data_IF_231451674957
#
_entry.id   IF_231451674957
#
_cell.length_a   1.000
_cell.length_b   1.000
_cell.length_c   1.000
_cell.angle_alpha   90.00
_cell.angle_beta   90.00
_cell.angle_gamma   90.00
#
_symmetry.space_group_name_H-M   'P 1'
#
loop_
_entity.id
_entity.type
_entity.pdbx_description
1 polymer ?
#
# COMPACT_ATOMS: atom_id res chain seq x y z
N UNK A 1 12.66 -33.23 -15.05
CA UNK A 1 12.29 -32.03 -14.74
C UNK A 1 10.64 -31.87 -14.02
N UNK A 2 10.06 -32.84 -14.88
CA UNK A 2 8.57 -32.35 -14.94
C UNK A 2 8.21 -33.61 -13.15
N UNK A 3 8.90 -34.40 -12.63
CA UNK A 3 8.62 -34.84 -11.61
C UNK A 3 9.28 -34.15 -10.30
N UNK A 4 10.36 -33.78 -10.53
CA UNK A 4 10.32 -32.89 -9.26
C UNK A 4 10.08 -32.12 -8.34
N UNK A 5 8.89 -30.97 -9.52
CA UNK A 5 8.41 -30.03 -9.12
C UNK A 5 6.83 -30.49 -8.19
N UNK A 6 6.39 -32.03 -8.25
CA UNK A 6 5.20 -32.51 -7.95
C UNK A 6 5.02 -32.51 -6.68
N UNK A 7 6.44 -33.08 -6.26
CA UNK A 7 6.98 -33.31 -4.74
C UNK A 7 6.69 -32.35 -3.81
N UNK A 8 7.12 -30.56 -4.23
CA UNK A 8 7.55 -29.59 -3.76
C UNK A 8 6.11 -28.91 -3.40
N UNK A 9 5.07 -28.90 -4.16
CA UNK A 9 4.34 -28.31 -4.16
C UNK A 9 2.80 -29.17 -4.46
N UNK A 10 1.96 -27.95 -3.97
CA UNK A 10 0.53 -28.74 -4.19
C UNK A 10 0.09 -27.96 -5.29
N UNK A 11 -0.13 -29.06 -6.70
CA UNK A 11 -0.73 -28.45 -7.96
C UNK A 11 -2.53 -27.92 -7.96
N UNK A 12 -2.58 -26.78 -7.82
CA UNK A 12 -3.48 -25.98 -8.09
C UNK A 12 -4.91 -26.94 -9.48
N UNK A 13 -3.84 -27.13 -10.39
CA UNK A 13 -4.81 -27.66 -11.45
C UNK A 13 -4.41 -29.11 -11.61
N UNK A 14 -3.91 -29.76 -10.12
CA UNK A 14 -4.60 -31.50 -10.45
C UNK A 14 -6.08 -31.62 -9.70
N UNK A 15 -6.19 -30.46 -9.32
CA UNK A 15 -7.95 -30.28 -9.02
C UNK A 15 -8.83 -29.04 -9.39
N UNK A 16 -8.38 -28.10 -9.40
CA UNK A 16 -9.47 -27.18 -10.23
C UNK A 16 -8.41 -26.82 -12.00
N UNK A 17 -9.47 -26.64 -12.95
CA UNK A 17 -8.92 -26.07 -13.96
C UNK A 17 -8.81 -25.06 -14.30
N UNK A 18 -7.61 -24.08 -14.84
CA UNK A 18 -8.07 -22.47 -14.84
C UNK A 18 -8.98 -22.43 -16.19
N UNK A 19 -8.94 -20.80 -16.45
CA UNK A 19 -9.73 -20.52 -18.09
C UNK A 19 -11.12 -21.21 -18.36
N UNK A 20 -11.65 -21.95 -17.53
CA UNK A 20 -13.23 -22.62 -17.23
C UNK A 20 -14.38 -21.41 -17.32
N UNK A 21 -14.21 -20.32 -17.23
CA UNK A 21 -15.13 -19.48 -16.94
C UNK A 21 -16.25 -19.99 -15.86
N UNK A 22 -15.82 -20.54 -15.03
CA UNK A 22 -16.25 -21.18 -13.82
C UNK A 22 -16.16 -20.74 -12.42
N UNK A 23 -16.70 -20.29 -11.23
CA UNK A 23 -16.31 -20.16 -9.88
C UNK A 23 -15.69 -21.49 -9.65
N UNK A 24 -14.30 -20.95 -8.82
CA UNK A 24 -13.58 -22.08 -8.28
C UNK A 24 -12.80 -22.05 -6.88
N UNK A 25 -14.04 -21.06 -6.30
CA UNK A 25 -13.99 -20.42 -4.58
C UNK A 25 -14.01 -21.44 -3.41
N UNK A 26 -14.92 -22.51 -3.48
CA UNK A 26 -15.11 -23.39 -2.79
C UNK A 26 -14.10 -24.52 -3.01
N UNK A 27 -13.30 -24.69 -4.37
CA UNK A 27 -12.68 -26.20 -4.38
C UNK A 27 -11.21 -25.67 -4.03
N UNK A 28 -10.88 -24.47 -4.12
CA UNK A 28 -9.65 -23.82 -4.05
C UNK A 28 -9.54 -23.66 -2.55
N UNK A 29 -10.57 -23.01 -1.79
CA UNK A 29 -10.81 -23.53 -0.23
C UNK A 29 -10.30 -24.44 0.65
N UNK A 30 -11.52 -25.64 0.21
CA UNK A 30 -11.17 -26.60 0.37
C UNK A 30 -9.94 -27.20 0.18
N UNK A 31 -9.37 -27.10 -0.96
CA UNK A 31 -7.61 -27.46 -1.21
C UNK A 31 -6.85 -27.13 -0.18
N UNK A 32 -7.19 -25.31 0.03
CA UNK A 32 -5.75 -24.73 1.20
C UNK A 32 -6.40 -25.32 2.71
N UNK A 33 -7.57 -25.71 2.80
CA UNK A 33 -7.57 -26.52 3.99
C UNK A 33 -7.10 -27.36 4.14
N UNK A 34 -7.25 -28.53 3.64
CA UNK A 34 -6.68 -29.74 3.21
C UNK A 34 -5.23 -30.06 3.33
N UNK A 35 -4.48 -28.88 3.06
CA UNK A 35 -3.31 -29.15 2.65
C UNK A 35 -2.13 -28.43 4.41
N UNK A 36 -2.78 -28.52 5.22
CA UNK A 36 -1.75 -27.73 6.35
C UNK A 36 -0.12 -27.60 6.04
N UNK A 37 0.73 -27.31 6.03
CA UNK A 37 2.42 -27.06 6.29
C UNK A 37 2.73 -27.13 4.44
N UNK A 38 1.68 -26.63 4.11
CA UNK A 38 2.21 -27.07 2.50
C UNK A 38 2.01 -25.28 1.32
N UNK A 39 2.91 -25.49 0.62
CA UNK A 39 3.26 -24.22 -0.77
C UNK A 39 1.76 -24.69 -1.44
N UNK A 40 0.81 -23.78 -1.74
CA UNK A 40 -0.33 -24.09 -3.09
C UNK A 40 0.00 -23.03 -4.17
N UNK A 41 0.44 -24.18 -4.95
CA UNK A 41 0.75 -23.63 -6.37
C UNK A 41 0.11 -23.21 -7.73
N UNK A 42 -0.32 -22.15 -8.30
CA UNK A 42 -1.21 -21.94 -8.99
C UNK A 42 -0.82 -21.68 -10.38
N UNK A 43 -0.73 -22.54 -11.77
CA UNK A 43 0.21 -22.24 -12.61
C UNK A 43 -0.46 -21.44 -13.73
N UNK A 44 -0.23 -21.20 -15.04
CA UNK A 44 -0.35 -20.09 -15.85
C UNK A 44 -2.14 -20.00 -16.18
N UNK A 45 -2.82 -18.63 -15.64
CA UNK A 45 -4.41 -18.90 -15.94
C UNK A 45 -5.17 -18.48 -15.16
N UNK A 46 -6.44 -18.19 -15.97
CA UNK A 46 -7.53 -17.35 -14.80
C UNK A 46 -8.18 -18.43 -13.97
N UNK A 47 -8.35 -17.90 -12.74
CA UNK A 47 -8.91 -18.51 -11.70
C UNK A 47 -10.60 -17.44 -11.25
N UNK A 48 -11.52 -17.78 -11.23
CA UNK A 48 -12.17 -17.02 -11.38
C UNK A 48 -12.98 -17.30 -9.75
N UNK A 49 -13.47 -16.08 -8.66
CA UNK A 49 -13.54 -16.24 -7.70
C UNK A 49 -15.08 -15.55 -7.45
N UNK A 50 -15.96 -16.00 -6.50
CA UNK A 50 -17.37 -15.82 -6.47
C UNK A 50 -17.07 -14.76 -5.05
N UNK A 51 -16.38 -15.43 -4.25
CA UNK A 51 -16.10 -14.73 -2.63
C UNK A 51 -14.55 -15.06 -2.28
N UNK A 52 -13.99 -14.93 -0.91
CA UNK A 52 -12.44 -14.81 -0.80
C UNK A 52 -12.19 -16.09 -0.65
N UNK A 53 -10.94 -16.58 -0.92
CA UNK A 53 -9.97 -17.42 -0.77
C UNK A 53 -8.83 -17.09 0.88
N UNK A 54 -9.38 -18.15 1.39
CA UNK A 54 -8.35 -17.47 3.55
C UNK A 54 -7.90 -18.92 3.71
N UNK A 55 -6.30 -18.51 4.46
CA UNK A 55 -5.30 -18.90 4.39
C UNK A 55 -5.73 -19.37 5.95
N UNK A 56 -4.95 -20.28 6.93
CA UNK A 56 -5.13 -20.45 8.02
C UNK A 56 -4.35 -19.06 8.97
N UNK A 57 -4.64 -18.92 9.88
CA UNK A 57 -4.18 -18.18 10.66
C UNK A 57 -2.85 -18.49 12.07
N UNK A 58 -3.57 -19.82 12.09
CA UNK A 58 -2.52 -20.76 12.97
C UNK A 58 -1.37 -21.38 12.35
N UNK A 59 0.01 -21.08 12.77
CA UNK A 59 1.01 -21.08 12.08
C UNK A 59 1.37 -22.81 12.25
N UNK A 60 0.86 -23.36 12.83
CA UNK A 60 0.64 -24.96 12.87
C UNK A 60 0.04 -25.60 11.79
N UNK A 61 -0.94 -24.72 11.09
CA UNK A 61 -1.59 -25.18 9.80
C UNK A 61 -1.13 -24.35 8.84
N UNK A 62 -0.12 -23.40 9.20
CA UNK A 62 0.30 -22.17 7.83
C UNK A 62 0.14 -22.93 6.70
N UNK A 63 -0.55 -22.15 5.45
CA UNK A 63 -0.12 -22.14 3.88
C UNK A 63 0.22 -21.19 3.38
N UNK A 64 1.20 -21.39 2.71
CA UNK A 64 1.81 -20.19 1.34
C UNK A 64 0.87 -20.41 0.11
N UNK A 65 0.32 -19.43 -0.25
CA UNK A 65 -0.05 -19.50 -2.15
C UNK A 65 1.22 -18.60 -3.11
N UNK A 66 1.73 -19.81 -4.02
CA UNK A 66 2.77 -19.08 -4.81
C UNK A 66 1.78 -19.13 -6.19
N UNK A 67 2.00 -18.46 -7.20
CA UNK A 67 1.34 -17.68 -8.39
C UNK A 67 2.11 -18.16 -9.50
N UNK A 68 1.97 -18.57 -10.79
CA UNK A 68 2.98 -18.19 -11.58
C UNK A 68 2.30 -16.96 -12.47
N UNK A 69 3.57 -16.50 -12.75
CA UNK A 69 3.76 -15.44 -13.33
C UNK A 69 2.45 -14.47 -14.14
N UNK A 70 1.88 -15.14 -14.77
CA UNK A 70 0.63 -15.02 -15.77
C UNK A 70 -0.58 -15.47 -15.05
N UNK A 71 -0.67 -16.25 -13.61
CA UNK A 71 -1.75 -17.00 -12.98
C UNK A 71 -2.54 -15.64 -12.40
N UNK A 72 -3.79 -15.97 -12.65
CA UNK A 72 -4.49 -14.12 -12.22
C UNK A 72 -6.20 -14.84 -11.64
N UNK A 73 -5.90 -14.78 -10.27
CA UNK A 73 -7.46 -14.63 -9.24
C UNK A 73 -7.83 -13.40 -9.94
N UNK A 74 -9.38 -13.39 -9.85
CA UNK A 74 -10.52 -12.70 -10.93
C UNK A 74 -11.15 -12.70 -10.00
N UNK A 75 -12.26 -11.38 -9.71
CA UNK A 75 -13.35 -11.42 -8.76
C UNK A 75 -14.37 -11.72 -10.17
N UNK A 76 -15.25 -12.46 -9.90
CA UNK A 76 -16.66 -13.03 -10.78
C UNK A 76 -17.39 -11.14 -10.68
N UNK A 77 -18.51 -11.31 -11.81
CA UNK A 77 -19.15 -10.16 -11.51
C UNK A 77 -20.16 -10.51 -10.54
N UNK A 78 -20.41 -11.66 -10.24
CA UNK A 78 -21.46 -11.84 -8.91
C UNK A 78 -20.53 -11.78 -7.93
N UNK A 79 -19.59 -11.19 -7.43
CA UNK A 79 -18.93 -10.56 -5.98
C UNK A 79 -19.72 -9.29 -5.30
N UNK A 80 -19.73 -9.91 -4.47
CA UNK A 80 -20.99 -9.02 -3.72
C UNK A 80 -20.39 -8.49 -2.27
N UNK A 81 -19.20 -9.28 -1.84
CA UNK A 81 -18.17 -9.38 -0.73
C UNK A 81 -17.49 -7.70 -0.69
N UNK A 82 -17.14 -6.61 0.36
CA UNK A 82 -16.28 -5.79 0.30
C UNK A 82 -15.06 -6.62 1.04
N UNK A 83 -14.73 -7.63 0.12
CA UNK A 83 -13.34 -8.51 1.45
C UNK A 83 -12.36 -8.33 0.31
N UNK A 84 -11.24 -8.82 0.46
CA UNK A 84 -10.03 -9.23 -0.40
C UNK A 84 -10.78 -10.40 -1.41
N UNK A 85 -10.14 -10.68 -2.44
CA UNK A 85 -9.83 -11.90 -3.11
C UNK A 85 -9.13 -12.98 -2.24
N UNK A 86 -7.84 -12.04 -1.68
CA UNK A 86 -7.10 -13.36 -0.53
C UNK A 86 -7.17 -12.17 0.61
N UNK A 87 -7.56 -13.51 1.45
CA UNK A 87 -7.08 -13.26 3.36
C UNK A 87 -6.69 -13.88 3.93
N UNK A 88 -5.47 -13.61 4.07
CA UNK A 88 -4.26 -14.21 5.02
C UNK A 88 -4.59 -14.39 6.33
N UNK A 89 -4.20 -15.44 7.03
CA UNK A 89 -4.89 -15.67 8.32
C UNK A 89 -6.55 -15.32 8.54
N UNK A 90 -7.47 -15.59 7.69
CA UNK A 90 -8.90 -15.27 7.89
C UNK A 90 -9.45 -16.47 8.40
N UNK A 91 -9.22 -17.75 7.77
CA UNK A 91 -9.43 -19.07 8.05
C UNK A 91 -9.01 -19.47 9.34
N UNK A 92 -9.80 -19.55 10.53
CA UNK A 92 -9.27 -19.89 11.92
C UNK A 92 -8.83 -18.71 12.50
N UNK A 93 -9.40 -17.70 12.72
CA UNK A 93 -9.08 -16.34 13.13
C UNK A 93 -8.23 -16.58 14.45
N UNK A 94 -6.74 -16.11 14.53
CA UNK A 94 -6.03 -16.50 15.78
C UNK A 94 -5.39 -14.97 15.95
N UNK A 95 -6.08 -14.41 17.02
CA UNK A 95 -5.72 -12.90 17.91
C UNK A 95 -4.18 -12.62 18.23
N UNK A 96 -3.34 -14.21 17.99
CA UNK A 96 -2.03 -14.00 19.15
C UNK A 96 -1.16 -13.82 18.07
N UNK A 97 -0.53 -12.59 18.84
CA UNK A 97 1.04 -11.67 17.90
C UNK A 97 2.09 -12.42 18.50
N UNK A 98 1.90 -13.20 19.40
CA UNK A 98 2.87 -13.56 20.21
C UNK A 98 3.77 -14.85 20.15
N UNK A 99 2.94 -15.74 18.94
CA UNK A 99 3.52 -16.64 18.20
C UNK A 99 4.06 -16.39 17.05
N UNK A 100 5.66 -16.33 17.23
CA UNK A 100 6.94 -15.52 15.83
C UNK A 100 6.52 -16.66 14.86
N UNK A 101 7.50 -16.25 13.72
CA UNK A 101 7.42 -17.20 12.52
C UNK A 101 6.52 -17.90 11.89
N UNK A 102 5.24 -16.98 11.70
CA UNK A 102 4.02 -17.70 10.86
C UNK A 102 4.19 -18.09 9.36
N UNK A 103 5.78 -17.85 8.83
CA UNK A 103 6.02 -18.40 7.94
C UNK A 103 5.13 -18.45 6.50
N UNK A 104 3.89 -18.13 6.31
CA UNK A 104 3.10 -18.34 5.29
C UNK A 104 3.50 -16.77 4.19
N UNK A 105 3.38 -16.87 3.21
CA UNK A 105 3.52 -15.95 2.01
C UNK A 105 2.39 -16.12 0.94
N UNK A 106 2.12 -14.69 0.74
CA UNK A 106 1.81 -14.94 -1.00
C UNK A 106 2.51 -14.72 -1.79
N UNK A 107 3.10 -14.97 -2.86
CA UNK A 107 4.20 -14.67 -4.25
C UNK A 107 3.73 -14.78 -5.36
N UNK A 108 3.51 -13.67 -6.23
CA UNK A 108 3.70 -13.40 -7.10
C UNK A 108 2.08 -13.46 -7.90
N UNK A 109 2.04 -13.68 -9.27
CA UNK A 109 1.10 -13.13 -10.00
C UNK A 109 0.13 -12.26 -10.16
N UNK A 110 -1.44 -12.23 -10.65
CA UNK A 110 -2.03 -11.09 -11.10
C UNK A 110 -3.25 -11.20 -9.78
N UNK A 111 -3.73 -10.54 -8.85
CA UNK A 111 -4.80 -10.14 -8.56
C UNK A 111 -5.77 -9.07 -9.33
N UNK A 112 -6.88 -9.84 -10.03
CA UNK A 112 -7.73 -8.53 -10.48
C UNK A 112 -9.06 -8.68 -9.84
N UNK A 113 -9.27 -7.74 -8.95
CA UNK A 113 -10.41 -7.15 -8.43
C UNK A 113 -11.61 -7.30 -9.21
N UNK A 114 -11.71 -6.85 -10.42
CA UNK A 114 -12.39 -6.74 -11.07
C UNK A 114 -13.38 -5.35 -10.84
N UNK A 115 -13.09 -4.37 -9.91
CA UNK A 115 -13.63 -3.33 -9.66
C UNK A 115 -14.86 -3.31 -8.60
N UNK A 116 -14.69 -4.94 -7.79
CA UNK A 116 -15.60 -5.64 -7.17
C UNK A 116 -15.25 -5.80 -5.20
N UNK A 117 -13.97 -6.75 -5.96
CA UNK A 117 -12.99 -6.86 -4.29
C UNK A 117 -12.08 -6.53 -4.35
N UNK A 118 -11.57 -6.52 -2.43
CA UNK A 118 -10.75 -5.75 -2.58
C UNK A 118 -9.40 -6.56 -2.72
N UNK A 119 -7.89 -6.13 -3.08
CA UNK A 119 -6.77 -7.38 -3.53
C UNK A 119 -6.55 -8.43 -2.66
N UNK A 120 -5.21 -8.04 -1.14
CA UNK A 120 -5.01 -8.68 -0.46
C UNK A 120 -5.40 -8.46 0.91
N UNK A 121 -5.59 -9.26 1.64
CA UNK A 121 -5.79 -8.73 3.08
C UNK A 121 -4.80 -9.65 3.98
N UNK A 122 -4.01 -9.19 5.21
CA UNK A 122 -3.74 -10.18 5.79
C UNK A 122 -4.42 -9.54 7.55
N UNK A 123 -5.65 -10.72 7.76
CA UNK A 123 -6.23 -10.54 8.38
C UNK A 123 -5.93 -10.91 9.65
N UNK A 124 -4.91 -11.82 9.89
CA UNK A 124 -3.90 -12.42 11.45
C UNK A 124 -2.67 -12.72 11.02
N UNK A 125 -1.79 -12.43 11.92
CA UNK A 125 -0.51 -12.92 11.89
C UNK A 125 0.33 -12.52 12.41
N UNK A 126 2.00 -13.35 12.47
CA UNK A 126 3.02 -12.28 12.64
C UNK A 126 3.98 -12.65 11.24
N UNK A 127 4.68 -11.55 11.36
CA UNK A 127 5.75 -11.76 9.99
C UNK A 127 5.31 -12.60 8.68
N UNK A 128 4.13 -12.20 8.27
CA UNK A 128 3.73 -12.60 7.06
C UNK A 128 4.29 -11.61 5.95
N UNK A 129 4.43 -12.51 4.61
CA UNK A 129 4.61 -12.08 3.48
C UNK A 129 4.06 -12.25 2.49
N UNK A 130 4.28 -11.00 1.70
CA UNK A 130 3.35 -10.88 0.15
C UNK A 130 4.15 -10.16 -0.86
N UNK A 131 4.90 -10.90 -1.93
CA UNK A 131 6.06 -10.48 -2.53
C UNK A 131 5.83 -10.47 -4.03
N UNK A 132 5.98 -9.88 -5.00
CA UNK A 132 5.98 -9.59 -6.57
C UNK A 132 4.98 -10.17 -6.90
N UNK A 133 3.49 -9.15 -6.65
CA UNK A 133 1.97 -9.66 -6.97
C UNK A 133 2.18 -8.35 -7.68
N UNK A 134 1.15 -8.60 -8.75
CA UNK A 134 0.37 -7.00 -9.44
C UNK A 134 -1.35 -7.38 -9.11
N UNK A 135 -1.50 -6.63 -8.46
CA UNK A 135 -2.78 -6.08 -7.73
C UNK A 135 -3.37 -4.74 -8.80
N UNK A 136 -4.62 -5.44 -9.07
CA UNK A 136 -5.43 -4.32 -10.09
C UNK A 136 -6.75 -4.27 -9.80
N UNK A 137 -7.78 -2.93 -10.28
CA UNK A 137 -9.01 -2.75 -10.39
C UNK A 137 -9.49 -2.72 -8.91
N UNK A 138 -8.79 -2.66 -7.91
CA UNK A 138 -9.34 -2.54 -6.65
C UNK A 138 -10.03 -1.51 -5.90
N UNK A 139 -10.56 -1.38 -5.00
CA UNK A 139 -10.77 -0.41 -4.03
C UNK A 139 -9.60 -0.32 -3.35
N UNK A 140 -9.29 -1.25 -2.11
CA UNK A 140 -8.27 -1.78 -1.67
C UNK A 140 -7.40 -2.63 -2.20
N UNK A 141 -6.02 -1.85 -2.43
CA UNK A 141 -5.10 -2.89 -3.07
C UNK A 141 -4.73 -4.13 -1.68
N UNK A 142 -3.77 -3.88 -0.88
CA UNK A 142 -3.48 -3.95 0.51
C UNK A 142 -4.07 -3.94 1.87
N UNK A 143 -4.70 -4.52 2.37
CA UNK A 143 -5.02 -4.17 4.18
C UNK A 143 -4.43 -4.93 4.81
N UNK A 144 -3.46 -4.09 5.88
CA UNK A 144 -3.18 -5.09 6.63
C UNK A 144 -3.59 -4.69 8.29
N UNK A 145 -4.51 -5.79 8.49
CA UNK A 145 -5.87 -5.53 9.56
C UNK A 145 -5.29 -5.44 11.02
N UNK A 146 -5.95 -4.46 11.82
CA UNK A 146 -5.91 -4.50 12.67
C UNK A 146 -7.07 -4.30 14.00
N UNK A 147 -7.63 -5.02 15.24
CA UNK A 147 -8.95 -4.74 15.95
C UNK A 147 -9.03 -5.66 16.54
N UNK A 148 -10.70 -5.89 16.61
CA UNK A 148 -11.19 -6.64 17.74
C UNK A 148 -10.59 -8.30 17.37
N UNK A 149 -11.08 -8.79 16.13
CA UNK A 149 -10.34 -10.05 15.43
C UNK A 149 -9.84 -10.24 14.45
N UNK A 150 -9.25 -9.12 15.00
CA UNK A 150 -7.77 -8.83 13.48
C UNK A 150 -6.54 -8.67 14.12
N UNK A 151 -5.43 -9.51 13.96
CA UNK A 151 -4.26 -8.77 14.72
C UNK A 151 -3.00 -9.48 13.66
N UNK A 152 -2.35 -7.97 12.76
CA UNK A 152 -1.27 -8.64 12.41
C UNK A 152 0.03 -7.92 12.35
N UNK A 153 1.17 -8.23 12.32
CA UNK A 153 2.21 -7.73 12.53
C UNK A 153 3.81 -7.81 12.18
N UNK A 154 4.31 -7.06 11.79
CA UNK A 154 5.98 -7.41 11.30
C UNK A 154 5.59 -8.21 9.74
N UNK A 155 4.46 -7.42 9.41
CA UNK A 155 4.46 -8.11 7.84
C UNK A 155 6.07 -7.40 6.84
N UNK A 156 5.81 -7.99 5.81
CA UNK A 156 7.21 -7.73 4.76
C UNK A 156 6.36 -7.92 3.27
N UNK A 157 6.17 -6.21 2.99
CA UNK A 157 5.61 -6.48 1.59
C UNK A 157 6.53 -5.74 0.44
N UNK A 158 7.00 -6.75 0.00
CA UNK A 158 8.00 -5.89 -1.44
C UNK A 158 7.66 -6.73 -2.88
N UNK A 159 7.98 -5.54 -3.42
CA UNK A 159 8.28 -5.54 -5.09
C UNK A 159 6.63 -5.61 -5.48
N UNK A 160 5.56 -4.89 -4.64
CA UNK A 160 3.90 -5.04 -5.40
C UNK A 160 3.69 -4.26 -6.63
N UNK A 161 3.01 -3.98 -7.26
CA UNK A 161 2.46 -3.13 -7.94
C UNK A 161 0.67 -3.20 -8.33
N UNK A 162 0.84 -1.75 -7.64
CA UNK A 162 -1.33 -2.03 -7.56
C UNK A 162 -1.94 -1.18 -8.31
N UNK A 163 -2.56 -0.60 -9.01
CA UNK A 163 -3.29 -0.29 -9.79
C UNK A 163 -4.97 -0.38 -9.30
N UNK A 164 -5.22 0.67 -8.72
CA UNK A 164 -6.24 1.35 -8.06
C UNK A 164 -7.60 1.26 -8.66
N UNK A 165 -9.22 1.45 -8.51
CA UNK A 165 -10.15 1.70 -9.22
C UNK A 165 -10.66 2.53 -9.85
N UNK A 166 -9.80 4.05 -9.29
CA UNK A 166 -10.31 5.51 -9.86
C UNK A 166 -11.30 5.68 -8.87
N UNK A 167 -11.40 5.10 -7.54
CA UNK A 167 -12.12 5.91 -6.73
C UNK A 167 -12.41 7.18 -5.85
N UNK A 168 -13.10 7.82 -5.69
CA UNK A 168 -12.52 8.71 -4.51
C UNK A 168 -12.16 7.84 -2.78
N UNK A 169 -12.50 6.56 -3.15
CA UNK A 169 -12.41 6.21 -1.83
C UNK A 169 -11.00 4.83 -1.68
N UNK A 170 -10.85 5.08 -3.26
CA UNK A 170 -9.57 3.80 -3.06
C UNK A 170 -8.00 4.15 -2.54
N UNK A 171 -7.62 2.49 -2.08
CA UNK A 171 -6.64 2.87 -0.91
C UNK A 171 -5.78 2.10 -1.96
N UNK A 172 -4.24 2.82 -1.90
CA UNK A 172 -3.62 1.55 -2.36
C UNK A 172 -2.75 0.54 -1.66
N UNK A 173 -2.59 0.97 -0.32
CA UNK A 173 -2.06 0.14 0.85
C UNK A 173 -3.04 0.85 2.26
N UNK A 174 -3.47 -0.07 2.84
CA UNK A 174 -3.90 -0.02 4.47
C UNK A 174 -3.53 -0.57 5.48
N UNK A 175 -2.47 0.13 6.42
CA UNK A 175 -2.14 -0.27 7.14
C UNK A 175 -2.77 0.00 9.04
N UNK A 176 -3.36 -0.86 9.37
CA UNK A 176 -3.87 -1.04 10.86
C UNK A 176 -2.98 -1.64 11.36
N UNK A 177 -2.10 -2.55 11.20
CA UNK A 177 -1.53 -3.34 11.81
C UNK A 177 0.38 -2.87 11.83
N UNK A 178 0.95 -3.37 12.87
CA UNK A 178 2.30 -2.46 13.38
C UNK A 178 3.23 -3.14 12.68
N UNK A 179 4.74 -2.43 12.79
CA UNK A 179 5.99 -2.59 12.75
C UNK A 179 6.07 -3.33 11.53
N UNK A 180 5.70 -3.12 10.41
CA UNK A 180 5.60 -3.80 9.07
C UNK A 180 6.44 -3.00 7.99
N UNK A 181 6.80 -3.68 6.83
CA UNK A 181 8.22 -3.41 6.30
C UNK A 181 7.50 -3.11 4.71
N UNK A 182 7.65 -2.20 4.62
CA UNK A 182 6.81 -1.81 3.02
C UNK A 182 7.91 -1.35 2.13
N UNK A 183 8.64 -2.61 0.69
CA UNK A 183 9.85 -1.71 -0.06
C UNK A 183 8.92 -1.91 -1.36
N UNK A 184 9.89 -1.03 -2.48
CA UNK A 184 9.96 -1.22 -4.10
C UNK A 184 8.61 -1.17 -4.10
N UNK A 185 7.31 -0.79 -4.23
CA UNK A 185 5.74 -0.53 -4.26
C UNK A 185 6.13 0.37 -5.73
N UNK A 186 5.31 0.53 -6.29
CA UNK A 186 4.62 1.45 -7.30
C UNK A 186 2.89 0.87 -7.40
N UNK A 187 2.62 1.96 -7.12
CA UNK A 187 1.43 2.15 -6.39
C UNK A 187 0.40 3.16 -7.71
N UNK A 188 -0.42 3.13 -8.48
CA UNK A 188 -1.10 4.08 -9.19
C UNK A 188 -2.75 3.84 -9.40
N UNK A 189 -3.62 5.10 -10.06
CA UNK A 189 -4.87 4.62 -10.16
C UNK A 189 -5.84 4.81 -8.75
N UNK A 190 -5.07 5.43 -7.42
CA UNK A 190 -5.68 5.58 -6.18
C UNK A 190 -6.40 7.14 -5.61
N UNK A 191 -6.65 6.89 -5.08
CA UNK A 191 -7.22 8.44 -4.27
C UNK A 191 -6.15 8.57 -2.90
N UNK A 192 -6.05 7.60 -2.15
CA UNK A 192 -4.83 7.63 -0.80
C UNK A 192 -3.93 6.59 -1.61
N UNK A 193 -2.62 6.69 -1.40
CA UNK A 193 -1.29 6.24 -2.03
C UNK A 193 -1.51 4.84 -0.69
N UNK A 194 -0.91 5.19 0.05
CA UNK A 194 -0.45 4.57 1.45
C UNK A 194 -1.47 5.07 2.90
N UNK A 195 -2.10 4.60 3.46
CA UNK A 195 -2.70 5.51 4.65
C UNK A 195 -1.95 4.13 5.95
N UNK A 196 -1.35 5.24 7.02
CA UNK A 196 -0.78 3.93 7.87
C UNK A 196 -1.88 4.55 9.03
N UNK A 197 -2.06 3.91 9.66
CA UNK A 197 -2.94 4.26 10.81
C UNK A 197 -2.12 3.56 12.09
N UNK A 198 -1.23 2.82 12.07
CA UNK A 198 -0.33 2.43 12.95
C UNK A 198 0.84 2.90 13.01
N UNK A 199 1.83 2.65 14.00
CA UNK A 199 3.50 2.94 14.18
C UNK A 199 4.01 1.64 13.93
N UNK A 200 5.35 2.22 13.91
CA UNK A 200 6.68 1.27 13.83
C UNK A 200 6.87 0.61 12.72
N UNK A 201 6.15 1.39 11.24
CA UNK A 201 6.30 0.82 10.42
C UNK A 201 7.65 1.43 9.16
N UNK A 202 8.00 0.54 8.36
CA UNK A 202 9.09 1.09 7.77
C UNK A 202 8.91 1.29 6.06
N UNK A 203 8.85 2.64 5.54
CA UNK A 203 8.67 2.63 4.23
C UNK A 203 9.82 2.97 3.12
N UNK A 204 9.76 2.37 2.30
CA UNK A 204 10.93 2.62 1.51
C UNK A 204 11.14 2.09 -0.03
N UNK A 205 11.54 3.29 -0.93
CA UNK A 205 11.00 3.04 -2.44
C UNK A 205 9.71 3.11 -2.81
N UNK A 206 8.74 3.63 -2.58
CA UNK A 206 7.74 3.70 -2.56
C UNK A 206 7.18 4.58 -3.33
N UNK A 207 6.56 4.60 -4.35
CA UNK A 207 6.27 5.52 -5.42
C UNK A 207 4.76 5.29 -5.57
N UNK A 208 3.87 6.23 -5.36
CA UNK A 208 2.44 6.43 -5.43
C UNK A 208 2.25 7.45 -6.42
N UNK A 209 1.88 7.26 -7.69
CA UNK A 209 1.58 8.11 -8.85
C UNK A 209 0.07 8.22 -8.74
N UNK A 210 -0.44 9.50 -9.54
CA UNK A 210 -1.64 9.79 -9.06
C UNK A 210 -2.22 9.53 -10.10
N UNK A 211 -2.51 9.08 -11.19
CA UNK A 211 -3.23 9.05 -12.57
C UNK A 211 -4.66 9.52 -12.73
N UNK A 212 -5.01 10.46 -13.09
CA UNK A 212 -6.24 10.72 -13.53
C UNK A 212 -7.19 9.85 -14.55
N UNK A 213 -8.42 9.51 -14.02
CA UNK A 213 -9.67 8.66 -14.66
C UNK A 213 -9.92 10.31 -16.12
N UNK A 214 -9.20 9.84 -16.89
CA UNK A 214 -9.46 10.64 -18.29
C UNK A 214 -8.80 11.59 -18.47
N UNK A 215 -9.30 12.44 -20.07
CA UNK A 215 -8.16 13.73 -20.40
C UNK A 215 -8.42 14.83 -19.90
N UNK A 216 -9.43 15.17 -18.85
CA UNK A 216 -9.18 16.54 -18.25
C UNK A 216 -9.23 16.38 -16.92
N UNK A 217 -8.34 17.82 -16.72
CA UNK A 217 -7.60 18.04 -15.98
C UNK A 217 -8.15 18.45 -14.54
N UNK A 218 -9.74 18.46 -15.15
CA UNK A 218 -10.43 18.85 -13.34
C UNK A 218 -10.80 17.90 -12.88
N UNK A 219 -9.97 17.10 -12.37
CA UNK A 219 -10.86 15.98 -11.26
C UNK A 219 -10.43 16.17 -9.78
N UNK A 220 -12.20 16.81 -9.52
CA UNK A 220 -12.68 16.94 -8.51
C UNK A 220 -11.89 16.49 -7.13
N UNK A 221 -11.42 14.70 -7.11
CA UNK A 221 -10.91 13.91 -6.38
C UNK A 221 -9.27 14.31 -6.29
N UNK A 222 -8.56 15.25 -7.45
CA UNK A 222 -7.27 15.65 -7.09
C UNK A 222 -7.11 16.26 -5.86
N UNK A 223 -7.68 16.71 -5.88
CA UNK A 223 -7.75 18.30 -4.50
C UNK A 223 -7.86 17.71 -3.22
N UNK A 224 -8.59 16.69 -3.17
CA UNK A 224 -8.50 15.84 -1.75
C UNK A 224 -7.60 14.03 -1.75
N UNK A 225 -6.46 13.88 -2.79
CA UNK A 225 -5.51 12.96 -3.26
C UNK A 225 -4.51 13.08 -2.00
N UNK A 226 -4.04 11.98 -1.71
CA UNK A 226 -2.75 11.86 -0.58
C UNK A 226 -1.68 10.64 -1.35
N UNK A 227 -0.75 10.99 -0.88
CA UNK A 227 0.36 9.93 -1.20
C UNK A 227 0.33 9.04 -0.16
N UNK A 228 1.16 9.84 0.83
CA UNK A 228 0.77 9.22 2.32
C UNK A 228 0.47 10.04 3.30
N UNK A 229 -0.70 9.09 3.75
CA UNK A 229 -1.63 9.71 4.69
C UNK A 229 -1.02 8.75 5.87
N UNK A 230 -0.45 9.74 7.19
CA UNK A 230 0.31 9.05 8.58
C UNK A 230 -0.73 9.43 9.39
N UNK A 231 -1.59 8.41 10.18
CA UNK A 231 -2.00 8.73 10.87
C UNK A 231 -1.70 7.85 12.36
N UNK A 232 -0.34 7.21 12.28
CA UNK A 232 0.30 6.70 13.17
C UNK A 232 1.64 7.28 13.67
N UNK A 233 2.67 6.64 14.76
CA UNK A 233 3.52 7.73 14.89
C UNK A 233 4.58 5.95 14.90
N UNK A 234 5.92 7.39 15.16
CA UNK A 234 7.67 6.12 15.02
C UNK A 234 7.35 5.92 13.57
N UNK A 235 6.82 6.31 12.42
CA UNK A 235 7.46 5.19 11.28
C UNK A 235 8.04 5.96 10.50
N UNK A 236 8.93 5.36 9.26
CA UNK A 236 10.36 5.64 8.83
C UNK A 236 9.93 5.43 7.40
N UNK A 237 9.96 6.95 6.58
CA UNK A 237 10.29 7.00 5.42
C UNK A 237 11.14 7.32 4.54
N UNK A 238 11.82 6.07 3.95
CA UNK A 238 12.76 6.47 3.62
C UNK A 238 13.06 6.49 1.63
N UNK A 239 13.68 7.13 0.94
CA UNK A 239 13.44 7.29 -0.72
C UNK A 239 12.25 6.98 -1.06
N UNK A 240 10.74 8.07 -0.53
CA UNK A 240 9.26 7.86 -1.35
C UNK A 240 9.08 8.73 -2.18
N UNK A 241 8.97 8.30 -3.47
CA UNK A 241 8.59 9.28 -3.98
C UNK A 241 6.86 9.67 -4.14
N UNK A 242 6.56 10.95 -4.15
CA UNK A 242 5.04 10.97 -4.43
C UNK A 242 5.14 12.02 -5.93
N UNK A 243 4.12 11.10 -6.49
CA UNK A 243 4.02 11.86 -8.02
C UNK A 243 2.26 12.47 -8.34
N UNK A 244 2.24 13.30 -8.32
CA UNK A 244 1.46 13.82 -8.79
C UNK A 244 0.09 14.14 -8.44
N UNK A 245 0.24 13.73 -6.59
CA UNK A 245 -0.94 13.99 -5.67
C UNK A 245 -0.99 15.22 -5.16
N UNK A 246 -2.30 15.53 -4.58
CA UNK A 246 -2.05 17.30 -4.17
C UNK A 246 -1.68 17.28 -2.79
N UNK A 247 -1.66 16.56 -1.96
CA UNK A 247 -1.00 16.52 -0.91
C UNK A 247 0.11 15.44 -0.97
N UNK A 248 1.61 15.53 -0.87
CA UNK A 248 2.79 14.20 -0.81
C UNK A 248 2.46 13.38 0.65
N UNK A 249 2.76 13.89 2.20
CA UNK A 249 2.96 13.42 3.42
C UNK A 249 1.74 14.68 3.69
N UNK A 250 0.91 13.83 4.54
CA UNK A 250 -0.13 13.77 5.60
C UNK A 250 -0.24 13.55 6.40
N UNK A 251 -0.10 14.39 7.72
CA UNK A 251 0.63 13.43 9.06
C UNK A 251 -0.71 14.13 9.83
N UNK A 252 -0.61 13.24 11.31
CA UNK A 252 -1.65 13.48 12.38
C UNK A 252 -0.69 14.65 13.63
N UNK A 253 -0.90 15.36 13.94
CA UNK A 253 -0.34 16.03 15.15
C UNK A 253 0.40 15.82 16.17
N UNK A 254 0.36 14.25 16.93
CA UNK A 254 1.09 13.55 17.71
C UNK A 254 2.10 12.88 17.19
N UNK A 255 2.23 12.65 15.90
CA UNK A 255 3.32 12.11 14.65
C UNK A 255 4.26 12.28 15.06
N UNK A 256 5.29 11.21 15.40
CA UNK A 256 7.30 11.47 15.46
C UNK A 256 7.33 10.78 14.12
N UNK A 257 7.46 11.05 13.11
CA UNK A 257 7.68 9.90 12.15
C UNK A 257 9.18 10.69 11.46
N UNK A 258 9.61 9.83 10.31
CA UNK A 258 11.09 10.41 10.43
C UNK A 258 10.78 10.09 8.55
N UNK A 259 11.13 11.09 7.78
CA UNK A 259 10.67 11.44 6.19
C UNK A 259 12.57 12.22 5.92
N UNK A 260 12.93 10.68 5.03
CA UNK A 260 14.75 11.42 4.58
C UNK A 260 14.42 10.78 2.97
N UNK A 261 15.20 11.62 2.32
CA UNK A 261 15.34 11.62 0.95
C UNK A 261 13.80 11.32 0.19
N UNK A 262 13.04 12.08 0.65
CA UNK A 262 11.78 11.93 -0.13
C UNK A 262 11.86 12.73 -1.58
N UNK A 263 11.05 12.35 -2.77
CA UNK A 263 11.01 12.98 -4.03
C UNK A 263 9.64 13.19 -3.74
N UNK A 264 9.51 14.72 -4.44
CA UNK A 264 8.32 14.61 -4.32
C UNK A 264 8.13 16.00 -5.76
N UNK A 265 7.23 15.56 -6.95
CA UNK A 265 7.30 16.17 -8.00
C UNK A 265 5.55 16.34 -8.31
N UNK A 266 5.25 17.47 -8.85
CA UNK A 266 4.49 17.85 -9.37
C UNK A 266 4.88 18.31 -11.56
N UNK A 267 4.40 17.77 -12.00
CA UNK A 267 4.90 18.33 -13.51
C UNK A 267 3.38 18.92 -14.76
N UNK A 268 1.94 18.37 -13.93
CA UNK A 268 1.38 19.16 -14.60
C UNK A 268 1.05 20.44 -14.15
N UNK A 269 0.33 21.33 -14.43
CA UNK A 269 0.14 22.69 -13.91
C UNK A 269 -1.74 22.25 -13.50
N UNK A 270 -1.91 22.54 -12.39
CA UNK A 270 -3.28 22.44 -11.85
C UNK A 270 -3.79 23.55 -11.15
N UNK A 271 -4.81 24.03 -10.84
CA UNK A 271 -5.52 25.44 -10.23
C UNK A 271 -5.52 24.89 -9.02
N UNK A 272 -4.77 24.64 -7.84
CA UNK A 272 -4.95 24.25 -6.70
C UNK A 272 -3.92 24.53 -5.68
N UNK A 273 -4.27 24.06 -4.15
CA UNK A 273 -2.55 24.21 -3.60
C UNK A 273 -2.39 22.81 -3.51
N UNK A 274 -0.49 22.52 -3.74
CA UNK A 274 0.18 21.44 -3.78
C UNK A 274 0.73 21.58 -2.27
N UNK A 275 0.78 20.92 -1.69
CA UNK A 275 1.26 20.37 0.05
C UNK A 275 2.63 19.47 -0.53
N UNK A 276 3.55 19.58 0.12
CA UNK A 276 4.82 18.59 -0.28
C UNK A 276 4.57 17.87 1.45
N UNK A 277 4.38 18.91 2.58
CA UNK A 277 4.09 18.44 4.06
C UNK A 277 2.92 18.97 4.12
N UNK A 278 2.05 18.36 5.14
CA UNK A 278 0.78 18.57 5.58
C UNK A 278 0.71 18.26 7.22
N UNK A 279 1.02 18.97 7.77
CA UNK A 279 0.25 18.42 9.63
C UNK A 279 -1.27 19.08 9.98
N UNK A 280 -1.46 18.19 10.56
CA UNK A 280 -3.22 18.14 10.76
C UNK A 280 -3.19 18.51 12.06
N UNK A 281 -2.74 19.70 12.73
CA UNK A 281 -2.22 20.05 13.96
C UNK A 281 -0.57 20.61 14.32
N UNK A 282 0.02 20.07 15.28
CA UNK A 282 1.49 20.55 15.88
C UNK A 282 2.45 19.79 14.36
N UNK A 283 3.54 20.30 14.00
CA UNK A 283 4.61 19.72 13.56
C UNK A 283 5.67 18.87 14.55
N UNK A 284 5.60 17.55 14.55
CA UNK A 284 6.64 17.51 15.41
C UNK A 284 7.54 16.50 14.94
N UNK A 285 7.12 15.87 13.67
CA UNK A 285 8.29 15.25 12.77
C UNK A 285 9.73 15.47 12.46
N UNK A 286 10.53 14.87 11.78
CA UNK A 286 11.77 14.90 11.21
C UNK A 286 11.63 15.21 9.77
N UNK A 287 11.41 15.73 8.85
CA UNK A 287 12.04 16.06 7.74
C UNK A 287 13.73 16.53 7.21
N UNK A 288 13.66 15.25 6.55
CA UNK A 288 15.70 15.65 5.85
C UNK A 288 15.58 15.24 4.87
N UNK A 289 16.55 16.30 3.51
CA UNK A 289 16.83 16.50 2.74
C UNK A 289 15.90 16.35 1.38
N UNK A 290 14.51 16.35 1.90
CA UNK A 290 13.53 16.30 1.17
C UNK A 290 13.91 17.12 -0.62
N UNK A 291 13.64 16.06 -1.38
CA UNK A 291 13.76 16.96 -3.27
C UNK A 291 12.19 17.45 -3.36
N UNK A 292 12.03 18.65 -3.83
CA UNK A 292 10.56 18.76 -3.82
C UNK A 292 10.63 19.37 -5.48
N UNK A 293 10.07 19.22 -6.06
CA UNK A 293 10.19 19.96 -7.73
C UNK A 293 8.36 20.50 -7.79
N UNK A 294 7.88 22.19 -7.26
CA UNK A 294 7.07 22.50 -7.71
C UNK A 294 6.83 23.29 -9.21
N UNK A 295 5.67 22.81 -10.17
CA UNK A 295 5.90 23.19 -11.37
C UNK A 295 4.69 24.62 -12.06
N UNK A 296 4.24 25.66 -10.85
CA UNK A 296 3.46 26.18 -11.43
C UNK A 296 3.46 27.26 -9.77
N UNK A 297 3.00 28.59 -10.73
CA UNK A 297 2.65 29.57 -9.83
C UNK A 297 1.32 29.76 -9.18
N UNK A 298 0.97 28.10 -8.46
CA UNK A 298 -0.10 27.94 -7.78
C UNK A 298 0.26 27.97 -6.33
N UNK A 299 -0.85 28.33 -5.48
CA UNK A 299 -0.56 27.88 -3.93
C UNK A 299 0.20 27.20 -3.37
N UNK A 300 1.29 27.04 -3.14
CA UNK A 300 2.54 25.80 -3.03
C UNK A 300 2.65 26.08 -1.51
N UNK A 301 3.09 24.75 -1.04
CA UNK A 301 3.44 24.99 0.68
C UNK A 301 4.23 23.74 0.36
N UNK A 302 5.92 23.93 1.21
CA UNK A 302 6.51 23.16 1.62
C UNK A 302 6.32 22.24 3.07
N UNK A 303 5.45 23.30 3.95
CA UNK A 303 4.92 22.62 4.94
C UNK A 303 3.78 23.31 5.31
N UNK A 304 2.62 23.00 5.26
CA UNK A 304 1.37 23.51 6.61
C UNK A 304 1.15 23.19 7.57
N UNK A 305 0.78 24.05 8.74
CA UNK A 305 0.82 23.42 9.79
C UNK A 305 -0.87 24.16 10.39
N UNK A 306 -1.80 23.41 11.14
CA UNK A 306 -2.73 23.59 11.60
C UNK A 306 -2.81 24.48 12.77
N UNK A 307 -1.31 23.84 13.79
CA UNK A 307 -1.30 24.55 15.22
C UNK A 307 -0.17 25.03 15.10
N UNK A 308 0.79 25.94 15.61
CA UNK A 308 2.08 26.72 15.66
C UNK A 308 2.73 25.99 16.63
N UNK A 309 2.48 24.94 17.42
CA UNK A 309 3.02 24.56 18.73
C UNK A 309 4.30 23.52 18.78
N UNK A 310 4.78 22.79 17.64
CA UNK A 310 5.36 21.66 17.24
C UNK A 310 6.88 21.95 17.53
N UNK A 311 7.41 20.75 17.48
CA UNK A 311 8.78 20.69 18.02
C UNK A 311 9.75 19.69 16.72
N UNK A 312 9.21 19.90 15.51
CA UNK A 312 9.69 19.32 14.23
C UNK A 312 10.88 19.95 13.69
N UNK A 313 11.17 19.25 12.95
CA UNK A 313 12.30 19.81 12.03
C UNK A 313 12.53 19.35 10.73
N UNK A 314 13.01 20.85 9.54
CA UNK A 314 13.36 20.48 8.44
C UNK A 314 14.50 20.57 8.19
N UNK A 315 15.58 19.80 7.60
CA UNK A 315 16.95 19.34 7.86
C UNK A 315 17.25 19.68 6.03
N UNK A 316 17.77 20.64 5.72
CA UNK A 316 18.62 20.52 4.11
C UNK A 316 17.51 20.32 2.81
N UNK A 317 16.36 21.23 3.03
CA UNK A 317 15.46 20.80 1.87
C UNK A 317 16.55 21.33 0.19
N UNK A 318 15.99 20.63 -0.81
CA UNK A 318 16.39 20.96 -1.91
C UNK A 318 14.79 21.08 -2.75
N UNK A 319 14.89 22.22 -2.97
CA UNK A 319 13.65 22.93 -3.73
C UNK A 319 14.05 23.19 -5.03
N UNK A 320 13.19 22.95 -6.14
CA UNK A 320 13.24 23.30 -7.55
C UNK A 320 11.97 24.35 -7.61
N UNK A 321 12.27 25.56 -7.83
CA UNK A 321 11.12 26.57 -7.98
C UNK A 321 10.95 27.03 -6.63
N UNK A 322 11.22 27.51 -5.61
CA UNK A 322 11.53 28.06 -4.20
C UNK A 322 10.93 29.18 -4.43
N UNK A 323 10.77 30.19 -5.82
CA UNK A 323 9.94 31.24 -5.56
C UNK A 323 8.18 31.08 -6.29
N UNK A 324 8.11 29.93 -6.08
CA UNK A 324 6.27 28.99 -5.92
C UNK A 324 5.93 29.09 -4.66
N UNK A 325 6.69 29.13 -3.64
CA UNK A 325 6.29 28.56 -2.09
C UNK A 325 5.49 29.89 -1.42
N UNK A 326 3.98 29.96 -1.52
CA UNK A 326 3.70 30.95 -1.43
C UNK A 326 3.06 30.75 0.58
N UNK A 327 3.14 29.76 0.67
CA UNK A 327 3.39 29.30 2.75
C UNK A 327 4.63 29.61 2.74
N UNK A 328 5.01 30.42 3.71
CA UNK A 328 6.50 30.36 4.70
C UNK A 328 6.69 29.71 5.97
N UNK A 329 5.45 29.25 6.51
CA UNK A 329 5.84 28.41 7.53
C UNK A 329 6.78 27.51 8.11
N UNK A 330 7.35 26.75 6.65
CA UNK A 330 8.24 25.98 6.88
C UNK A 330 8.95 26.57 7.48
N UNK A 331 9.45 27.90 7.76
CA UNK A 331 10.95 28.40 7.61
C UNK A 331 10.86 28.45 9.56
N UNK A 332 9.83 28.57 10.33
CA UNK A 332 9.49 28.41 11.60
C UNK A 332 10.41 27.07 11.86
N UNK A 333 10.23 26.03 11.36
CA UNK A 333 10.63 24.89 11.27
C UNK A 333 12.33 24.46 10.61
N UNK A 334 12.87 25.36 9.92
CA UNK A 334 13.65 24.94 9.13
C UNK A 334 15.23 25.11 9.77
N UNK A 335 16.04 24.28 10.01
CA UNK A 335 17.57 23.90 10.52
C UNK A 335 18.07 23.37 9.17
N UNK A 336 19.32 24.41 8.90
CA UNK A 336 20.00 24.72 7.66
C UNK A 336 19.63 25.05 6.88
N UNK A 337 20.35 25.57 5.47
CA UNK A 337 20.24 26.60 4.50
C UNK A 337 19.28 25.53 3.13
N UNK A 338 18.36 26.12 2.92
CA UNK A 338 17.76 25.74 1.50
C UNK A 338 18.66 25.59 0.54
N UNK A 339 18.52 24.63 0.19
CA UNK A 339 19.40 24.32 -1.42
C UNK A 339 18.99 24.67 -2.57
N UNK A 340 18.82 25.23 -3.51
CA UNK A 340 18.45 26.07 -4.46
C UNK A 340 19.02 25.01 -6.17
N UNK A 341 18.70 24.42 -6.67
CA UNK A 341 19.45 24.00 -7.82
C UNK A 341 19.71 25.12 -8.44
N UNK A 342 21.12 25.26 -9.61
CA UNK A 342 21.36 26.08 -10.53
C UNK A 342 20.57 25.62 -11.63
N UNK A 343 20.23 26.70 -12.08
CA UNK A 343 19.14 26.54 -13.65
C UNK A 343 20.02 26.51 -14.33
#
# INVERSE_FOLDING_TARGET
>A
MKELNRDMYVMVTDYVKPNTGKDVSDDLQKLILNNPNRTIFFPDGEYLLSKPICTPANPVNAVSLKLATFAKLKAMDTWTEKEALVRMGAAEPYNSIYIPGSNYYFEGGILDGNGKANGISIDSGRETAIHHVSIKNTEIGIHIKWGANNRSSDADVHSVNIVGNHSKTSIGVLLEGHDNTLTNMRIAGVHVGIQADSGGNIFRNLHPLYIYAGENAEDENFFTSVAFMDRGNDNFYDICYSDQFCTAFSMLSSSRNIYTNSYIMWYTTRSGVENAFKAHGSFNSIIRMPHVNFNAETTNALLTVTEKNGSGMIEYPMINHAEYITDQTYLEYLSGNVITPKT
#
